data_IF_644039321775
#
_entry.id   IF_644039321775
#
_cell.length_a   1.000
_cell.length_b   1.000
_cell.length_c   1.000
_cell.angle_alpha   90.00
_cell.angle_beta   90.00
_cell.angle_gamma   90.00
#
_symmetry.space_group_name_H-M   'P 1'
#
loop_
_entity.id
_entity.type
_entity.pdbx_description
1 polymer ?
#
# COMPACT_ATOMS: atom_id res chain seq x y z
N UNK A 1 -1.49 -8.07 1.92
CA UNK A 1 -0.11 -8.39 2.18
C UNK A 1 0.66 -9.36 1.80
N UNK A 2 -0.24 -10.47 1.15
CA UNK A 2 0.43 -11.86 0.81
C UNK A 2 1.44 -11.80 -0.30
N UNK A 3 1.82 -11.19 -1.15
CA UNK A 3 2.66 -10.84 -2.06
C UNK A 3 3.79 -10.57 -1.38
N UNK A 4 3.79 -9.68 -0.46
CA UNK A 4 5.18 -9.09 0.01
C UNK A 4 5.62 -10.34 1.08
N UNK A 5 4.65 -10.87 1.98
CA UNK A 5 4.94 -12.40 2.43
C UNK A 5 5.53 -13.17 1.78
N UNK A 6 4.86 -13.33 0.83
CA UNK A 6 5.29 -14.87 -0.30
C UNK A 6 7.12 -14.51 -0.22
N UNK A 7 7.29 -12.94 -0.95
CA UNK A 7 8.78 -12.63 -1.54
C UNK A 7 9.51 -12.28 -0.09
N UNK A 8 9.14 -12.63 0.41
CA UNK A 8 9.90 -12.15 2.36
C UNK A 8 10.71 -13.71 2.42
N UNK A 9 9.32 -14.62 2.66
CA UNK A 9 9.19 -15.87 3.13
C UNK A 9 10.43 -16.92 1.62
N UNK A 10 9.99 -16.29 0.78
CA UNK A 10 11.18 -17.02 -0.40
C UNK A 10 12.55 -16.48 -0.33
N UNK A 11 12.60 -15.73 -0.37
CA UNK A 11 14.15 -14.92 0.37
C UNK A 11 15.14 -14.81 1.04
N UNK A 12 14.20 -14.53 2.40
CA UNK A 12 14.96 -15.19 4.07
C UNK A 12 14.95 -16.59 4.11
N UNK A 13 14.41 -17.14 3.67
CA UNK A 13 13.93 -19.00 4.14
C UNK A 13 12.94 -18.63 5.40
N UNK A 14 12.39 -18.19 6.09
CA UNK A 14 11.35 -18.03 6.75
C UNK A 14 9.92 -18.48 6.90
N UNK A 15 9.61 -18.92 7.99
CA UNK A 15 8.17 -18.96 8.26
C UNK A 15 7.12 -17.85 7.80
N UNK A 16 5.59 -17.84 7.49
CA UNK A 16 5.04 -16.38 7.29
C UNK A 16 4.60 -15.95 8.72
N UNK A 17 4.88 -16.75 9.63
CA UNK A 17 4.34 -15.60 10.86
C UNK A 17 6.16 -14.98 11.18
N UNK A 18 7.40 -15.39 10.89
CA UNK A 18 8.10 -14.81 10.89
C UNK A 18 8.21 -13.18 9.50
N UNK A 19 7.85 -13.63 8.70
CA UNK A 19 7.78 -12.85 7.15
C UNK A 19 7.17 -11.84 8.16
N UNK A 20 5.64 -12.06 8.78
CA UNK A 20 4.37 -10.81 8.98
C UNK A 20 5.49 -9.92 9.98
N UNK A 21 6.66 -10.57 11.05
CA UNK A 21 6.75 -9.60 12.20
C UNK A 21 8.29 -8.81 11.93
N UNK A 22 8.63 -9.63 10.63
CA UNK A 22 9.85 -8.56 9.98
C UNK A 22 9.24 -7.94 9.31
N UNK A 23 8.14 -8.00 8.54
CA UNK A 23 7.34 -6.87 8.04
C UNK A 23 6.83 -5.43 8.10
N UNK A 24 6.43 -6.08 9.47
CA UNK A 24 5.77 -5.32 10.63
C UNK A 24 6.48 -4.33 11.25
N UNK A 25 8.16 -4.85 11.78
CA UNK A 25 9.53 -4.17 12.14
C UNK A 25 10.14 -3.14 11.05
N UNK A 26 10.11 -3.48 10.07
CA UNK A 26 10.70 -2.69 8.96
C UNK A 26 9.42 -1.42 8.46
N UNK A 27 7.96 -2.00 8.62
CA UNK A 27 7.39 -0.80 8.55
C UNK A 27 7.28 0.26 9.56
N UNK A 28 7.04 -0.65 11.01
CA UNK A 28 6.87 0.43 12.10
C UNK A 28 8.84 1.46 11.94
N UNK A 29 9.60 1.03 11.99
CA UNK A 29 10.88 1.53 11.71
C UNK A 29 11.18 2.52 10.62
N UNK A 30 10.11 2.55 9.23
CA UNK A 30 10.12 3.43 8.14
C UNK A 30 8.79 4.23 8.31
N UNK A 31 7.75 3.86 9.38
CA UNK A 31 7.14 5.37 9.43
C UNK A 31 7.87 5.97 10.85
N UNK A 32 8.72 5.37 11.54
CA UNK A 32 9.26 6.55 12.86
C UNK A 32 10.14 7.42 12.10
N UNK A 33 11.07 6.80 10.78
CA UNK A 33 12.09 7.43 10.03
C UNK A 33 11.44 8.22 8.55
N UNK A 34 10.49 8.18 8.29
CA UNK A 34 9.68 8.95 7.66
C UNK A 34 8.26 9.19 8.11
N UNK A 35 8.17 10.13 8.68
CA UNK A 35 7.25 10.59 9.74
C UNK A 35 6.48 11.89 9.05
N UNK A 36 5.55 11.83 8.86
CA UNK A 36 4.31 12.96 7.76
C UNK A 36 3.80 12.16 6.51
N UNK A 37 3.45 12.79 5.66
CA UNK A 37 2.32 12.18 4.20
C UNK A 37 2.90 10.83 3.77
N UNK A 38 4.34 10.69 3.79
CA UNK A 38 5.16 9.24 3.28
C UNK A 38 4.83 8.24 3.64
N UNK A 39 4.52 8.18 5.25
CA UNK A 39 4.63 7.41 6.01
C UNK A 39 2.58 7.03 6.12
N UNK A 40 1.99 7.57 5.94
CA UNK A 40 0.71 7.35 5.63
C UNK A 40 0.38 6.72 4.40
N UNK A 41 0.96 7.06 3.79
CA UNK A 41 0.75 6.10 2.46
C UNK A 41 1.34 5.12 2.43
N UNK A 42 2.56 5.16 2.95
CA UNK A 42 3.02 3.42 2.79
C UNK A 42 2.39 2.82 3.82
N UNK A 43 1.56 3.16 4.93
CA UNK A 43 0.75 2.42 6.00
C UNK A 43 -0.54 1.70 4.86
N UNK A 44 -1.10 2.84 4.27
CA UNK A 44 -2.27 2.53 3.16
C UNK A 44 -2.20 1.26 2.33
N UNK A 45 -0.36 1.75 1.93
CA UNK A 45 0.01 0.53 0.85
C UNK A 45 0.09 -0.71 1.55
N UNK A 46 0.99 -0.85 2.79
CA UNK A 46 0.57 -2.10 3.85
C UNK A 46 -0.44 -2.68 4.12
N UNK A 47 -1.59 -1.54 4.65
CA UNK A 47 -2.43 -2.11 5.02
C UNK A 47 -3.80 -2.72 4.16
N UNK A 48 -3.62 -1.84 3.06
CA UNK A 48 -4.51 -2.17 0.98
C UNK A 48 -3.65 -2.94 0.51
N UNK A 49 -2.95 -3.89 0.86
CA UNK A 49 -2.25 -4.55 0.17
C UNK A 49 -2.97 -5.50 -0.53
N UNK A 50 -4.46 -5.90 0.06
CA UNK A 50 -5.52 -6.60 -0.32
C UNK A 50 -6.61 -6.01 -1.41
N UNK A 51 -6.43 -5.09 -1.95
CA UNK A 51 -7.12 -4.54 -3.12
C UNK A 51 -6.85 -5.39 -4.71
N UNK A 52 -6.81 -6.47 -4.55
CA UNK A 52 -6.87 -7.24 -5.98
C UNK A 52 -8.22 -8.05 -5.93
N UNK A 53 -9.14 -7.85 -5.56
CA UNK A 53 -10.23 -8.48 -4.95
C UNK A 53 -12.01 -7.99 -4.80
N UNK A 54 -12.16 -7.14 -5.24
CA UNK A 54 -13.75 -6.93 -5.79
C UNK A 54 -14.51 -6.09 -4.91
N UNK A 55 -14.90 -4.86 -5.37
CA UNK A 55 -16.24 -4.34 -4.54
C UNK A 55 -16.13 -2.78 -4.76
N UNK A 56 -16.70 -2.43 -6.21
CA UNK A 56 -17.41 -0.80 -6.26
C UNK A 56 -16.81 0.21 -5.65
N UNK A 57 -15.57 0.91 -5.27
CA UNK A 57 -15.35 1.94 -4.48
C UNK A 57 -14.28 2.53 -5.14
N UNK A 58 -14.26 3.28 -6.45
CA UNK A 58 -12.84 3.78 -7.20
C UNK A 58 -12.64 5.04 -5.95
N UNK A 59 -12.01 4.48 -5.02
CA UNK A 59 -11.54 5.61 -4.20
C UNK A 59 -10.36 5.77 -3.62
N UNK A 60 -9.31 4.81 -3.89
CA UNK A 60 -8.19 4.22 -3.53
C UNK A 60 -6.99 4.92 -4.55
N UNK A 61 -6.18 6.49 -4.19
CA UNK A 61 -5.47 7.21 -4.61
C UNK A 61 -5.61 7.29 -6.18
N UNK A 62 -4.98 6.25 -6.91
CA UNK A 62 -5.67 6.31 -8.51
C UNK A 62 -7.00 6.57 -8.39
N UNK A 63 -7.91 6.27 -8.60
CA UNK A 63 -9.15 6.94 -8.55
C UNK A 63 -9.59 8.48 -8.01
N UNK A 64 -8.81 8.88 -7.24
CA UNK A 64 -8.68 10.34 -6.77
C UNK A 64 -7.58 11.30 -7.68
N UNK A 65 -6.70 10.69 -8.67
CA UNK A 65 -5.74 11.25 -8.95
C UNK A 65 -6.41 10.92 -10.52
N UNK A 66 -7.38 10.32 -11.24
CA UNK A 66 -7.77 9.78 -12.32
C UNK A 66 -9.05 10.96 -12.05
N UNK A 67 -9.77 11.05 -11.25
CA UNK A 67 -10.82 12.07 -11.26
C UNK A 67 -10.35 13.47 -11.06
N UNK A 68 -9.18 13.81 -10.68
CA UNK A 68 -8.57 15.33 -10.61
C UNK A 68 -8.21 15.62 -12.32
N UNK A 69 -7.77 14.53 -12.92
CA UNK A 69 -6.93 14.66 -14.03
C UNK A 69 -7.90 14.81 -15.25
N UNK A 70 -9.11 13.73 -14.65
CA UNK A 70 -10.62 14.08 -15.59
C UNK A 70 -11.36 15.44 -15.73
N UNK A 71 -10.91 15.39 -14.17
CA UNK A 71 -11.86 16.97 -14.57
C UNK A 71 -11.26 18.29 -14.92
N UNK A 72 -10.08 18.03 -14.98
CA UNK A 72 -9.00 19.26 -15.38
C UNK A 72 -8.94 19.30 -17.34
N UNK A 73 -8.91 17.83 -17.73
CA UNK A 73 -9.17 17.27 -19.43
C UNK A 73 -10.32 17.60 -20.04
N UNK A 74 -11.50 17.10 -19.07
CA UNK A 74 -12.60 17.27 -19.70
C UNK A 74 -13.37 18.27 -19.40
N UNK A 75 -12.49 19.51 -18.07
CA UNK A 75 -13.95 20.55 -17.84
C UNK A 75 -13.45 21.50 -18.53
N UNK A 76 -14.17 22.25 -19.50
CA UNK A 76 -14.06 22.78 -20.72
C UNK A 76 -15.67 23.18 -21.53
N UNK A 77 -16.40 23.36 -20.99
CA UNK A 77 -17.93 24.54 -21.69
C UNK A 77 -17.57 25.85 -21.76
#
# INVERSE_FOLDING_TARGET
MDKLLELVQEKAGISAEQASKAIEAVVGFMKDKLPGPIGDQLSKFVDGGDDEGGGDDDGGMLGGITDKLGGLLGGGD
#
